data_IF_373337126734
#
_entry.id   IF_373337126734
#
_cell.length_a   1.000
_cell.length_b   1.000
_cell.length_c   1.000
_cell.angle_alpha   90.00
_cell.angle_beta   90.00
_cell.angle_gamma   90.00
#
_symmetry.space_group_name_H-M   'P 1'
#
loop_
_entity.id
_entity.type
_entity.pdbx_description
1 polymer ?
#
# COMPACT_ATOMS: atom_id res chain seq x y z
N UNK A 1 -13.00 -4.68 -5.66
CA UNK A 1 -11.78 -4.49 -4.70
C UNK A 1 -10.48 -3.75 -5.08
N UNK A 2 -10.02 -3.36 -6.25
CA UNK A 2 -8.63 -3.03 -6.24
C UNK A 2 -9.44 -1.01 -6.67
N UNK A 3 -10.60 -1.24 -6.03
CA UNK A 3 -10.61 0.78 -6.42
C UNK A 3 -10.70 1.56 -5.25
N UNK A 4 -10.76 0.73 -4.22
CA UNK A 4 -11.12 1.23 -2.53
C UNK A 4 -10.02 1.14 -1.84
N UNK A 5 -8.89 0.44 -2.35
CA UNK A 5 -7.61 -0.12 -1.76
C UNK A 5 -6.74 1.77 -2.53
N UNK A 6 -7.34 1.81 -3.58
CA UNK A 6 -6.44 2.94 -3.98
C UNK A 6 -7.09 4.07 -3.24
N UNK A 7 -8.46 4.96 -2.93
CA UNK A 7 -8.81 5.74 -2.12
C UNK A 7 -7.91 6.34 -0.53
N UNK A 8 -8.26 4.69 -0.08
CA UNK A 8 -7.96 4.46 1.34
C UNK A 8 -6.28 4.45 1.44
N UNK A 9 -5.16 4.29 0.67
CA UNK A 9 -3.89 4.79 0.43
C UNK A 9 -3.43 5.68 -0.37
N UNK A 10 -4.27 6.42 -0.80
CA UNK A 10 -4.22 8.03 -1.58
C UNK A 10 -4.10 8.78 -0.16
N UNK A 11 -5.24 8.48 0.42
CA UNK A 11 -5.36 9.57 1.62
C UNK A 11 -4.24 9.58 3.01
N UNK A 12 -3.48 7.96 2.76
CA UNK A 12 -2.20 8.03 3.93
C UNK A 12 -0.93 8.78 2.99
N UNK A 13 -0.93 8.81 1.49
CA UNK A 13 0.14 9.69 0.67
C UNK A 13 -0.61 11.03 1.34
N UNK A 14 -1.64 11.75 1.22
CA UNK A 14 -1.95 13.14 1.76
C UNK A 14 -1.54 13.29 2.56
N UNK A 15 -1.50 12.58 4.31
CA UNK A 15 -1.38 12.48 5.32
C UNK A 15 0.11 13.06 5.38
N UNK A 16 1.15 11.98 4.64
CA UNK A 16 2.68 12.63 4.47
C UNK A 16 2.71 13.97 3.94
N UNK A 17 1.93 14.25 3.19
CA UNK A 17 2.46 16.02 2.15
C UNK A 17 2.53 16.85 3.12
N UNK A 18 1.44 16.99 4.10
CA UNK A 18 1.08 18.12 5.06
C UNK A 18 1.70 18.18 5.79
N UNK A 19 2.95 17.24 6.48
CA UNK A 19 3.73 17.40 6.93
C UNK A 19 5.24 18.14 6.69
N UNK A 20 5.17 18.10 5.57
CA UNK A 20 6.60 18.71 4.96
C UNK A 20 6.20 20.05 4.66
N UNK A 21 6.15 21.15 5.37
CA UNK A 21 5.85 21.98 5.48
C UNK A 21 7.22 22.86 4.44
N UNK A 22 6.49 23.96 3.97
CA UNK A 22 7.33 25.04 3.12
C UNK A 22 9.21 24.96 3.76
N UNK A 23 9.36 24.76 4.92
CA UNK A 23 10.75 24.90 5.04
C UNK A 23 11.71 24.02 4.37
N UNK A 24 11.02 22.86 3.54
CA UNK A 24 12.06 22.01 2.78
C UNK A 24 12.25 22.60 1.37
N UNK A 25 11.28 23.34 1.01
CA UNK A 25 11.32 23.96 0.00
C UNK A 25 12.52 25.58 -0.22
N UNK A 26 12.56 25.89 1.40
CA UNK A 26 13.47 26.95 1.71
C UNK A 26 14.80 27.13 1.56
N UNK A 27 15.00 25.55 2.23
CA UNK A 27 16.12 25.15 2.24
C UNK A 27 16.53 24.43 1.20
N UNK A 28 16.10 24.05 0.34
CA UNK A 28 16.93 23.60 -1.08
C UNK A 28 17.33 25.39 -1.90
N UNK A 29 16.64 26.37 -1.72
CA UNK A 29 17.32 27.52 -2.12
C UNK A 29 18.25 28.53 -1.26
N UNK A 30 18.62 27.89 0.34
CA UNK A 30 19.58 28.30 1.11
C UNK A 30 20.80 27.96 0.85
N UNK A 31 21.01 26.46 0.66
CA UNK A 31 22.33 25.53 0.08
C UNK A 31 23.26 26.08 -0.94
N UNK A 32 22.31 26.53 -1.96
CA UNK A 32 22.69 27.05 -3.09
C UNK A 32 24.37 27.89 -3.08
N UNK A 33 24.39 28.72 -1.86
CA UNK A 33 24.81 30.03 -1.56
C UNK A 33 26.56 29.49 -1.02
N UNK A 34 26.82 28.10 -1.01
CA UNK A 34 27.91 27.29 -0.15
C UNK A 34 28.67 26.77 -1.04
N UNK A 35 28.44 26.75 -2.19
CA UNK A 35 29.38 26.21 -3.41
C UNK A 35 30.91 26.28 -3.33
N UNK A 36 31.78 25.27 -2.85
CA UNK A 36 33.12 26.11 -2.88
C UNK A 36 33.60 25.47 -4.32
N UNK A 37 34.32 26.37 -4.54
CA UNK A 37 35.25 26.34 -5.80
C UNK A 37 36.47 25.81 -5.29
N UNK A 38 36.66 24.40 -6.02
CA UNK A 38 37.83 23.91 -6.12
C UNK A 38 38.69 24.23 -7.21
N UNK A 39 40.15 25.13 -7.29
CA UNK A 39 40.75 25.10 -8.17
C UNK A 39 40.87 25.46 -9.44
N UNK A 40 41.22 26.77 -9.73
CA UNK A 40 41.42 27.39 -11.16
C UNK A 40 42.82 27.11 -11.16
N UNK A 41 43.19 26.77 -12.71
CA UNK A 41 44.60 27.02 -13.15
C UNK A 41 45.02 28.23 -13.31
N UNK A 42 46.65 29.05 -13.08
CA UNK A 42 46.40 30.54 -12.71
C UNK A 42 46.24 31.21 -13.79
N UNK A 43 45.71 30.65 -15.10
CA UNK A 43 46.19 31.40 -16.16
C UNK A 43 44.89 31.88 -17.05
N UNK A 44 43.44 32.31 -16.16
CA UNK A 44 42.49 33.04 -17.00
C UNK A 44 42.05 34.02 -16.42
N UNK A 45 41.80 34.82 -17.49
CA UNK A 45 41.18 36.42 -17.77
C UNK A 45 40.09 36.62 -16.40
N UNK A 46 40.31 37.36 -15.66
CA UNK A 46 38.98 37.50 -14.16
C UNK A 46 38.12 37.67 -14.87
N UNK A 47 38.04 38.35 -16.10
CA UNK A 47 36.05 38.89 -16.57
C UNK A 47 36.13 37.87 -17.32
N UNK A 48 36.60 37.10 -17.76
CA UNK A 48 35.88 35.67 -18.57
C UNK A 48 35.15 34.83 -17.34
N UNK A 49 36.10 34.70 -16.58
CA UNK A 49 35.50 33.88 -15.13
C UNK A 49 34.40 34.37 -14.43
N UNK A 50 34.34 35.87 -14.07
CA UNK A 50 33.29 36.27 -13.47
C UNK A 50 31.84 35.88 -14.60
N UNK A 51 31.71 35.86 -15.84
CA UNK A 51 31.03 35.92 -17.26
C UNK A 51 30.64 34.62 -16.62
N UNK A 52 31.01 33.55 -16.84
CA UNK A 52 31.15 31.82 -16.55
C UNK A 52 30.60 31.49 -15.17
N UNK A 53 30.93 32.06 -14.20
CA UNK A 53 30.03 32.14 -13.00
C UNK A 53 29.07 32.55 -12.81
N UNK A 54 28.87 33.77 -13.36
CA UNK A 54 27.29 34.77 -13.62
C UNK A 54 26.66 33.52 -14.19
N UNK A 55 27.01 32.93 -15.70
CA UNK A 55 26.45 32.23 -16.46
C UNK A 55 25.60 31.10 -15.42
N UNK A 56 26.96 30.32 -15.21
CA UNK A 56 26.08 29.26 -14.39
C UNK A 56 25.86 29.58 -12.96
N UNK A 57 25.39 30.61 -12.42
CA UNK A 57 24.66 30.65 -11.27
C UNK A 57 22.71 30.71 -11.73
N UNK A 58 22.62 31.65 -12.91
CA UNK A 58 21.72 31.88 -13.98
C UNK A 58 21.00 30.41 -14.48
N UNK A 59 22.10 29.78 -14.80
CA UNK A 59 21.46 28.21 -15.04
C UNK A 59 20.91 27.66 -14.27
N UNK A 60 22.00 27.33 -13.02
CA UNK A 60 21.53 26.40 -11.77
C UNK A 60 19.92 27.11 -11.26
N UNK A 61 19.84 28.84 -11.06
CA UNK A 61 18.75 29.06 -10.80
C UNK A 61 17.29 28.68 -11.73
N UNK A 62 17.57 28.39 -12.76
CA UNK A 62 16.55 28.09 -13.86
C UNK A 62 16.25 26.73 -14.18
N UNK A 63 17.27 25.94 -13.89
CA UNK A 63 17.04 24.56 -13.55
C UNK A 63 16.31 24.68 -11.98
N UNK A 64 16.48 25.10 -10.98
CA UNK A 64 15.90 24.79 -9.71
C UNK A 64 14.69 25.28 -9.89
N UNK A 65 14.07 26.51 -10.61
CA UNK A 65 13.18 26.86 -11.34
C UNK A 65 12.39 25.66 -11.42
N UNK A 66 12.56 25.24 -12.28
CA UNK A 66 12.03 24.26 -13.20
C UNK A 66 11.88 23.04 -12.95
N UNK A 67 12.84 22.19 -11.62
CA UNK A 67 12.60 21.49 -10.72
C UNK A 67 11.79 21.47 -10.15
N UNK A 68 11.28 22.78 -9.43
CA UNK A 68 10.45 23.13 -8.30
C UNK A 68 8.87 22.87 -9.12
N UNK A 69 8.76 23.69 -10.24
CA UNK A 69 7.72 23.41 -11.19
C UNK A 69 7.49 22.03 -11.45
N UNK A 70 8.66 21.17 -11.70
CA UNK A 70 7.95 19.86 -12.25
C UNK A 70 7.83 19.07 -10.98
N UNK A 71 7.70 19.59 -9.74
CA UNK A 71 7.64 18.65 -8.49
C UNK A 71 6.36 19.28 -8.05
N UNK A 72 6.09 20.33 -8.13
CA UNK A 72 4.62 20.61 -7.37
C UNK A 72 3.63 20.02 -8.55
N UNK A 73 3.99 20.00 -9.68
CA UNK A 73 2.62 19.58 -11.12
C UNK A 73 3.06 17.99 -10.47
N UNK A 74 3.77 17.10 -10.35
CA UNK A 74 3.57 15.88 -9.74
C UNK A 74 3.03 15.46 -8.79
N UNK A 75 3.28 16.43 -7.82
CA UNK A 75 2.55 16.02 -6.66
C UNK A 75 1.28 16.63 -6.77
N UNK A 76 1.01 17.46 -7.59
CA UNK A 76 -1.12 17.58 -7.98
C UNK A 76 -1.28 17.12 -8.96
N UNK A 77 -0.55 16.26 -9.83
CA UNK A 77 -1.18 14.98 -10.76
C UNK A 77 -1.25 14.01 -9.69
N UNK A 78 -0.32 13.85 -8.66
CA UNK A 78 -0.64 12.19 -7.77
C UNK A 78 -1.88 12.55 -7.02
N UNK A 79 -2.36 13.63 -6.79
CA UNK A 79 -3.60 14.45 -6.15
C UNK A 79 -4.81 13.99 -6.52
N UNK A 80 -4.70 13.94 -8.31
CA UNK A 80 -5.72 13.72 -9.23
C UNK A 80 -5.66 12.66 -9.96
N UNK A 81 -5.05 11.59 -9.30
CA UNK A 81 -4.92 9.92 -9.84
C UNK A 81 -4.36 10.03 -11.45
N UNK A 82 -3.65 10.73 -11.67
CA UNK A 82 -2.93 10.85 -13.17
C UNK A 82 -1.67 9.92 -12.73
N UNK A 83 -1.31 8.85 -12.73
CA UNK A 83 -0.50 8.36 -12.32
C UNK A 83 1.07 8.48 -13.44
N UNK A 84 0.56 8.26 -15.02
CA UNK A 84 1.36 8.44 -15.66
C UNK A 84 2.12 9.79 -16.35
N UNK A 85 1.11 10.62 -15.90
CA UNK A 85 1.48 12.47 -16.39
C UNK A 85 2.27 12.41 -14.64
N UNK A 86 1.89 12.22 -13.45
CA UNK A 86 3.02 11.83 -12.32
C UNK A 86 4.27 11.99 -12.63
N UNK A 87 4.11 10.66 -13.01
CA UNK A 87 5.96 9.88 -13.10
C UNK A 87 6.55 10.91 -14.36
N UNK A 88 6.09 11.15 -15.39
CA UNK A 88 6.90 12.10 -16.87
C UNK A 88 7.13 13.15 -15.87
N UNK A 89 6.60 13.79 -14.46
CA UNK A 89 6.86 14.81 -14.55
C UNK A 89 7.96 14.43 -12.78
N UNK A 90 7.96 13.84 -12.02
CA UNK A 90 9.14 13.28 -11.19
C UNK A 90 9.90 12.80 -12.21
N UNK A 91 10.02 12.10 -13.54
CA UNK A 91 11.43 11.97 -13.90
C UNK A 91 12.04 13.04 -14.48
N UNK A 92 11.20 14.07 -15.23
CA UNK A 92 11.35 15.41 -15.83
C UNK A 92 12.56 16.03 -14.40
N UNK A 93 11.74 16.13 -12.98
CA UNK A 93 12.47 16.61 -12.67
C UNK A 93 13.94 16.08 -11.81
N UNK A 94 14.06 14.83 -11.60
CA UNK A 94 15.08 13.94 -11.37
C UNK A 94 16.21 14.11 -12.28
N UNK A 95 15.68 14.38 -13.76
CA UNK A 95 16.94 14.79 -14.74
C UNK A 95 17.89 16.35 -14.40
N UNK A 96 16.40 17.16 -14.16
CA UNK A 96 16.95 18.68 -13.79
C UNK A 96 18.16 18.75 -12.87
N UNK A 97 17.53 17.93 -11.79
CA UNK A 97 18.56 18.14 -10.72
C UNK A 97 19.13 16.30 -9.94
N UNK A 98 19.77 15.82 -10.66
CA UNK A 98 19.86 14.80 -10.10
C UNK A 98 20.77 14.45 -8.68
N UNK A 99 21.28 15.20 -8.56
CA UNK A 99 22.39 14.89 -7.22
C UNK A 99 21.08 15.90 -5.97
N UNK A 100 20.10 16.81 -6.46
CA UNK A 100 19.30 17.40 -5.17
C UNK A 100 18.75 16.21 -4.07
N UNK A 101 19.62 16.74 -2.70
CA UNK A 101 18.92 16.13 -1.42
C UNK A 101 16.89 15.40 -1.47
N UNK A 102 16.76 16.21 -1.35
CA UNK A 102 15.13 15.62 -1.81
C UNK A 102 14.44 14.34 -2.74
N UNK A 103 15.68 14.09 -3.63
CA UNK A 103 15.76 13.18 -4.58
C UNK A 103 15.18 11.41 -4.45
N UNK A 104 15.66 11.69 -3.11
CA UNK A 104 15.57 10.18 -2.11
C UNK A 104 13.48 10.27 -2.42
N UNK A 105 13.05 11.46 -1.69
CA UNK A 105 11.72 11.25 -1.78
C UNK A 105 10.91 11.03 -3.20
N UNK A 106 11.37 11.96 -3.90
CA UNK A 106 10.88 12.04 -5.39
C UNK A 106 10.83 10.30 -6.12
N UNK A 107 12.09 10.18 -5.80
CA UNK A 107 12.81 8.64 -6.49
C UNK A 107 11.52 7.59 -5.58
N UNK A 108 11.23 7.25 -4.36
CA UNK A 108 10.24 6.94 -3.61
C UNK A 108 9.23 6.82 -4.36
N UNK A 109 8.44 8.34 -4.20
CA UNK A 109 7.10 8.05 -5.00
C UNK A 109 7.19 7.44 -6.09
N UNK A 110 7.93 7.98 -7.32
CA UNK A 110 8.27 7.23 -8.52
C UNK A 110 8.17 5.65 -8.94
N UNK A 111 8.82 5.09 -7.46
CA UNK A 111 9.00 3.72 -7.10
C UNK A 111 7.58 3.21 -7.20
N UNK A 112 6.72 3.69 -6.46
CA UNK A 112 5.03 3.63 -5.92
C UNK A 112 4.46 4.05 -6.93
N UNK A 113 4.81 4.50 -8.20
CA UNK A 113 4.01 4.87 -9.05
C UNK A 113 4.33 3.51 -9.82
N UNK A 114 5.26 3.57 -10.21
CA UNK A 114 5.75 2.18 -10.45
C UNK A 114 5.10 0.61 -10.25
N UNK A 115 5.07 0.63 -8.95
CA UNK A 115 4.45 -0.60 -8.39
C UNK A 115 2.44 -0.36 -8.52
N UNK A 116 2.46 0.81 -8.67
CA UNK A 116 0.46 0.57 -9.24
C UNK A 116 0.49 0.85 -10.50
N UNK A 117 1.38 0.59 -11.37
CA UNK A 117 0.85 0.41 -12.87
C UNK A 117 1.69 -0.99 -13.01
N UNK A 118 1.75 -1.12 -12.28
CA UNK A 118 2.42 -3.06 -12.09
C UNK A 118 3.64 -3.39 -12.70
N UNK A 119 4.44 -2.62 -12.82
CA UNK A 119 5.98 -2.01 -13.27
C UNK A 119 6.67 -2.47 -12.12
N UNK A 120 6.70 -3.60 -11.71
CA UNK A 120 7.22 -4.45 -10.56
C UNK A 120 9.03 -4.16 -10.66
N UNK A 121 9.88 -4.73 -11.64
CA UNK A 121 11.01 -4.81 -12.17
C UNK A 121 11.53 -3.03 -12.03
N UNK A 122 10.94 -1.78 -12.20
CA UNK A 122 11.31 -0.56 -12.16
C UNK A 122 11.14 -0.50 -11.04
N UNK A 123 10.11 -0.48 -10.29
CA UNK A 123 9.42 -0.44 -9.27
C UNK A 123 11.10 -0.68 -8.24
N UNK A 124 10.92 -2.37 -8.05
CA UNK A 124 12.33 -2.67 -7.61
C UNK A 124 14.24 -1.94 -7.49
N UNK A 125 14.06 -1.34 -9.08
CA UNK A 125 15.16 -0.66 -9.27
C UNK A 125 15.67 0.34 -8.61
N UNK A 126 14.40 1.03 -8.57
CA UNK A 126 14.03 2.42 -8.15
C UNK A 126 14.15 2.43 -6.63
N UNK A 127 13.66 1.40 -6.03
CA UNK A 127 13.88 1.24 -4.53
C UNK A 127 14.93 0.86 -4.27
N UNK A 128 15.73 0.07 -4.66
CA UNK A 128 17.41 -0.04 -4.38
C UNK A 128 18.25 0.88 -4.86
N UNK A 129 17.72 1.88 -5.53
CA UNK A 129 18.95 3.42 -5.99
C UNK A 129 18.37 4.23 -4.66
N UNK A 130 16.99 4.54 -3.69
CA UNK A 130 16.65 4.88 -2.84
C UNK A 130 17.04 4.56 -1.89
N UNK A 131 17.02 3.37 -1.71
CA UNK A 131 18.07 2.41 0.02
C UNK A 131 19.22 3.10 -0.24
N UNK A 132 20.07 2.54 -1.28
CA UNK A 132 21.29 3.37 -1.67
C UNK A 132 21.69 4.48 -1.27
N UNK A 133 20.92 5.21 -1.96
CA UNK A 133 21.02 7.50 -1.44
C UNK A 133 20.68 7.62 0.15
N UNK A 134 19.65 6.92 0.46
CA UNK A 134 19.52 7.18 1.87
C UNK A 134 20.28 6.37 2.85
N UNK A 135 21.16 5.43 2.75
CA UNK A 135 22.33 4.97 3.86
C UNK A 135 23.49 5.74 3.49
N UNK A 136 23.75 6.68 2.37
CA UNK A 136 24.99 8.03 2.11
C UNK A 136 24.34 8.53 2.71
N UNK A 137 23.16 8.90 2.82
CA UNK A 137 22.80 10.16 3.79
C UNK A 137 23.05 9.97 5.12
N UNK A 138 22.72 8.95 5.84
CA UNK A 138 23.04 8.60 7.42
C UNK A 138 24.59 8.26 7.67
N UNK A 139 25.50 7.77 6.90
CA UNK A 139 26.60 7.85 6.87
C UNK A 139 27.22 8.96 7.21
N UNK A 140 26.98 9.95 6.03
CA UNK A 140 27.23 11.59 6.06
C UNK A 140 26.83 12.02 7.67
N UNK A 141 25.56 12.30 7.93
CA UNK A 141 24.92 12.71 9.38
C UNK A 141 25.38 12.24 10.30
N UNK A 142 26.26 10.70 10.28
CA UNK A 142 27.02 9.85 11.46
C UNK A 142 28.11 10.63 11.91
N UNK A 143 29.28 11.45 10.89
CA UNK A 143 30.21 11.45 11.08
C UNK A 143 30.18 12.90 11.21
N UNK A 144 28.82 13.86 11.37
CA UNK A 144 28.70 15.33 11.69
C UNK A 144 28.24 15.46 13.35
N UNK A 145 29.63 15.76 13.79
CA UNK A 145 29.60 16.17 15.32
C UNK A 145 29.44 17.48 15.33
N UNK A 146 28.11 17.90 14.88
CA UNK A 146 28.50 19.50 15.02
C UNK A 146 26.77 19.79 15.76
N UNK A 147 26.67 20.64 16.24
CA UNK A 147 25.36 21.50 16.69
C UNK A 147 25.11 22.68 15.82
N UNK A 148 24.33 22.08 14.54
CA UNK A 148 23.42 22.86 14.48
C UNK A 148 21.83 21.89 14.54
N UNK A 149 20.40 22.56 14.59
CA UNK A 149 19.39 21.83 15.04
C UNK A 149 19.04 20.64 13.82
N UNK A 150 19.53 19.47 14.29
CA UNK A 150 19.13 18.21 13.11
C UNK A 150 17.99 18.20 12.88
N UNK A 151 17.41 17.85 11.89
CA UNK A 151 15.94 17.62 11.22
C UNK A 151 15.89 16.67 12.19
N UNK A 152 14.43 16.28 12.48
CA UNK A 152 14.52 15.42 13.49
C UNK A 152 14.78 13.77 13.00
N UNK A 153 15.28 13.41 13.53
CA UNK A 153 15.95 11.44 13.26
C UNK A 153 14.72 11.02 12.64
N UNK A 154 14.00 11.22 13.68
CA UNK A 154 12.39 10.59 13.01
C UNK A 154 12.16 10.35 11.67
N UNK A 155 12.77 11.53 10.81
CA UNK A 155 12.16 11.77 9.22
C UNK A 155 12.76 10.50 8.25
N UNK A 156 13.77 10.77 8.77
CA UNK A 156 15.05 10.49 7.74
C UNK A 156 14.88 9.05 8.11
N UNK A 157 14.43 8.39 9.51
CA UNK A 157 14.46 6.66 9.59
C UNK A 157 12.92 6.40 9.53
N UNK A 158 11.74 7.27 9.48
CA UNK A 158 10.31 6.93 8.61
C UNK A 158 10.80 6.57 7.10
N UNK A 159 11.35 7.03 6.68
CA UNK A 159 11.56 7.51 5.15
C UNK A 159 12.34 5.87 4.54
N UNK A 160 13.44 5.72 5.43
CA UNK A 160 14.13 4.19 5.54
C UNK A 160 13.52 3.20 5.63
N UNK A 161 12.46 3.01 6.62
CA UNK A 161 11.48 1.61 6.44
C UNK A 161 10.42 2.16 5.63
N UNK A 162 9.92 3.17 5.28
CA UNK A 162 8.50 3.42 4.20
C UNK A 162 9.28 2.59 2.95
N UNK A 163 10.57 2.45 3.08
CA UNK A 163 11.40 2.14 1.53
C UNK A 163 11.27 0.81 1.72
N UNK A 164 12.19 0.18 2.78
CA UNK A 164 12.02 -1.44 2.92
C UNK A 164 10.88 -1.71 2.81
N UNK A 165 9.75 -1.38 3.72
CA UNK A 165 8.21 -1.64 3.22
C UNK A 165 7.99 -2.11 2.01
N UNK A 166 7.95 -1.02 1.50
CA UNK A 166 7.62 -0.82 -0.43
C UNK A 166 8.82 -1.77 -0.97
N UNK A 167 9.68 -2.49 -0.60
CA UNK A 167 10.73 -3.44 -1.66
C UNK A 167 10.16 -4.27 -1.09
N UNK A 168 9.60 -4.48 0.23
CA UNK A 168 8.93 -6.12 0.79
C UNK A 168 7.86 -6.87 -0.33
N UNK A 169 7.10 -5.30 -0.49
CA UNK A 169 5.75 -5.40 -0.80
C UNK A 169 5.67 -5.60 -2.76
N UNK A 170 6.81 -4.59 -3.41
CA UNK A 170 7.27 -5.93 -4.94
C UNK A 170 7.81 -6.64 -4.80
N UNK A 171 8.62 -7.46 -3.69
CA UNK A 171 9.45 -8.31 -4.19
C UNK A 171 8.35 -9.19 -3.64
N UNK A 172 7.20 -9.08 -2.98
CA UNK A 172 6.09 -9.90 -3.04
C UNK A 172 4.89 -9.71 -4.48
N UNK A 173 4.78 -9.16 -4.85
CA UNK A 173 4.27 -9.03 -6.43
C UNK A 173 4.98 -9.80 -7.39
N UNK A 174 6.26 -9.71 -7.06
CA UNK A 174 7.16 -10.59 -7.97
C UNK A 174 7.49 -12.27 -8.25
N UNK A 175 6.37 -12.48 -6.73
CA UNK A 175 6.91 -13.82 -6.72
C UNK A 175 8.02 -14.12 -5.25
N UNK A 176 8.63 -13.82 -5.14
CA UNK A 176 9.60 -13.66 -4.13
C UNK A 176 9.50 -14.31 -2.75
N UNK A 177 8.52 -14.74 -2.39
CA UNK A 177 7.70 -14.88 -1.02
C UNK A 177 8.81 -15.48 -0.16
N UNK A 178 9.51 -16.32 -0.18
CA UNK A 178 10.64 -16.85 0.44
C UNK A 178 11.91 -15.82 1.02
N UNK A 179 12.39 -15.11 -0.19
CA UNK A 179 13.00 -14.22 0.19
C UNK A 179 12.31 -12.55 1.02
N UNK A 180 11.18 -12.52 0.40
CA UNK A 180 10.79 -11.27 1.36
C UNK A 180 10.36 -11.67 2.75
N UNK A 181 10.11 -12.99 3.14
CA UNK A 181 9.46 -13.43 4.48
C UNK A 181 10.75 -13.49 5.29
N UNK A 182 11.61 -13.67 4.61
CA UNK A 182 13.39 -13.82 5.73
C UNK A 182 13.79 -12.36 5.79
N UNK A 183 13.70 -11.54 4.56
CA UNK A 183 13.60 -9.93 4.68
C UNK A 183 13.15 -9.48 6.11
N UNK A 184 11.75 -9.52 5.76
CA UNK A 184 10.75 -9.24 7.10
C UNK A 184 10.61 -9.50 8.24
N UNK A 185 11.29 -11.21 8.52
CA UNK A 185 11.67 -11.69 9.57
C UNK A 185 13.07 -10.59 10.34
N UNK A 186 13.71 -10.97 9.55
CA UNK A 186 15.06 -10.46 9.79
C UNK A 186 14.99 -8.42 9.72
N UNK A 187 14.18 -7.76 9.78
CA UNK A 187 13.80 -6.82 9.47
C UNK A 187 13.04 -6.41 10.82
N UNK A 188 11.98 -6.60 11.22
CA UNK A 188 11.60 -6.69 12.49
C UNK A 188 12.24 -7.04 13.53
N UNK A 189 13.06 -8.02 13.97
CA UNK A 189 14.11 -8.72 14.74
C UNK A 189 14.83 -7.48 15.17
N UNK A 190 15.04 -6.70 14.06
CA UNK A 190 16.01 -5.73 14.11
C UNK A 190 15.56 -4.73 14.78
N UNK A 191 13.68 -4.44 15.37
CA UNK A 191 13.00 -3.70 16.06
C UNK A 191 13.04 -2.31 15.44
N UNK A 192 12.70 -2.59 14.60
CA UNK A 192 12.77 -0.65 14.27
C UNK A 192 11.61 0.17 14.61
N UNK A 193 11.63 1.33 14.70
CA UNK A 193 10.72 2.16 15.29
C UNK A 193 9.97 2.36 14.22
N UNK A 194 8.87 1.35 14.06
CA UNK A 194 7.47 1.72 13.31
C UNK A 194 6.53 2.30 13.87
N UNK A 195 5.78 3.43 13.02
CA UNK A 195 4.17 3.12 13.46
C UNK A 195 3.33 1.82 13.74
N UNK A 196 2.28 1.92 14.31
CA UNK A 196 1.29 0.91 14.17
C UNK A 196 1.00 0.59 13.17
N UNK A 197 0.37 1.51 12.24
CA UNK A 197 0.77 1.07 10.61
C UNK A 197 1.39 0.20 9.77
N UNK A 198 2.63 0.62 9.76
CA UNK A 198 3.76 0.27 9.34
C UNK A 198 3.78 -1.10 9.85
N UNK A 199 3.43 -1.35 11.37
CA UNK A 199 3.84 -2.64 11.96
C UNK A 199 3.14 -3.88 11.23
N UNK A 200 1.38 -3.31 11.21
CA UNK A 200 0.57 -3.91 10.80
C UNK A 200 1.13 -4.43 9.26
N UNK A 201 1.26 -3.02 8.71
CA UNK A 201 1.58 -3.89 7.11
C UNK A 201 2.76 -4.70 7.03
N UNK A 202 3.81 -4.84 8.03
CA UNK A 202 4.83 -5.79 7.61
C UNK A 202 4.11 -7.42 8.43
N UNK A 203 3.70 -6.94 9.04
CA UNK A 203 3.17 -8.09 9.97
C UNK A 203 2.38 -8.86 8.62
N UNK A 204 1.09 -8.31 8.46
CA UNK A 204 0.43 -8.41 7.28
C UNK A 204 0.90 -9.15 5.76
N UNK A 205 1.93 -8.80 4.99
CA UNK A 205 2.52 -8.73 4.65
C UNK A 205 3.77 -10.37 4.43
N UNK A 206 3.86 -10.77 5.61
CA UNK A 206 4.82 -11.82 6.53
C UNK A 206 3.32 -12.70 6.33
N UNK A 207 2.40 -12.32 7.37
CA UNK A 207 0.93 -13.32 6.63
C UNK A 207 0.99 -13.77 5.51
N UNK A 208 1.02 -13.21 4.69
CA UNK A 208 0.57 -13.31 2.96
C UNK A 208 1.96 -14.00 2.35
N UNK A 209 2.95 -14.03 3.10
CA UNK A 209 4.24 -14.75 2.41
C UNK A 209 4.00 -15.88 2.71
N UNK A 210 3.97 -16.06 4.04
CA UNK A 210 3.61 -17.42 4.58
C UNK A 210 2.71 -18.45 3.82
N UNK A 211 1.57 -17.73 3.67
CA UNK A 211 0.14 -18.21 2.69
C UNK A 211 0.34 -18.27 1.39
N UNK A 212 1.31 -17.86 1.13
CA UNK A 212 1.78 -18.30 -0.37
C UNK A 212 2.88 -19.31 -0.40
N UNK A 213 3.61 -19.34 0.57
CA UNK A 213 4.54 -20.39 1.03
C UNK A 213 3.89 -22.18 1.41
N UNK A 214 2.47 -21.94 1.67
CA UNK A 214 1.78 -22.68 2.51
C UNK A 214 2.05 -23.07 3.58
N UNK A 215 3.30 -22.03 4.67
CA UNK A 215 3.17 -22.20 5.89
C UNK A 215 2.38 -21.47 6.65
N UNK A 216 0.90 -22.51 6.68
CA UNK A 216 -0.66 -22.05 7.20
C UNK A 216 0.22 -21.34 8.91
N UNK A 217 0.51 -22.17 9.46
CA UNK A 217 0.84 -21.66 11.25
C UNK A 217 1.55 -20.45 11.51
N UNK A 218 2.78 -20.22 10.32
CA UNK A 218 3.28 -19.35 10.61
C UNK A 218 2.87 -17.97 10.23
N UNK A 219 2.11 -18.15 8.70
CA UNK A 219 1.09 -17.21 8.52
C UNK A 219 -0.34 -16.53 9.60
N UNK A 220 -0.82 -18.08 10.32
CA UNK A 220 -1.48 -16.94 11.50
C UNK A 220 -0.95 -16.68 12.10
N UNK A 221 0.52 -17.29 12.76
CA UNK A 221 1.02 -16.22 13.90
C UNK A 221 1.40 -14.77 13.31
N UNK A 222 1.51 -14.70 12.04
CA UNK A 222 1.79 -12.80 11.44
C UNK A 222 0.65 -12.18 11.80
N UNK A 223 -0.55 -12.86 10.63
CA UNK A 223 -1.97 -12.16 11.01
C UNK A 223 -2.24 -11.49 12.83
N UNK A 224 -2.06 -13.19 13.42
CA UNK A 224 -2.50 -11.86 14.46
C UNK A 224 -1.80 -11.38 15.44
N UNK A 225 -0.70 -10.89 14.90
CA UNK A 225 0.49 -9.84 15.59
C UNK A 225 -0.77 -8.42 14.68
N UNK A 226 -0.62 -8.36 13.72
CA UNK A 226 -1.89 -7.55 13.05
C UNK A 226 -3.17 -7.07 13.86
N UNK A 227 -3.55 -8.41 14.21
CA UNK A 227 -5.11 -8.43 15.02
C UNK A 227 -4.93 -7.68 16.64
N UNK A 228 -3.66 -7.98 16.92
CA UNK A 228 -3.61 -7.84 18.16
C UNK A 228 -3.65 -6.18 18.44
N UNK A 229 -2.74 -5.47 16.98
CA UNK A 229 -3.30 -3.75 16.66
C UNK A 229 -4.11 -3.47 16.88
N UNK A 230 -4.89 -3.77 16.15
CA UNK A 230 -6.50 -3.44 15.42
C UNK A 230 -7.05 -4.74 14.84
N UNK A 231 -8.10 -5.58 15.97
CA UNK A 231 -8.72 -6.15 15.61
C UNK A 231 -9.75 -6.48 14.27
N UNK A 232 -10.04 -5.59 14.07
CA UNK A 232 -10.87 -4.94 12.83
C UNK A 232 -10.19 -5.35 11.73
N UNK A 233 -8.73 -5.29 11.10
CA UNK A 233 -7.85 -5.67 10.34
C UNK A 233 -8.41 -6.33 9.18
N UNK A 234 -9.31 -5.85 8.27
CA UNK A 234 -9.64 -6.91 7.16
C UNK A 234 -8.85 -7.61 6.56
N UNK A 235 -7.91 -6.68 6.11
CA UNK A 235 -6.70 -7.61 5.48
C UNK A 235 -5.42 -8.46 6.20
N UNK A 236 -5.46 -8.56 7.28
CA UNK A 236 -5.46 -9.40 8.14
C UNK A 236 -6.02 -10.90 8.38
N UNK A 237 -7.39 -10.47 9.04
CA UNK A 237 -8.72 -10.99 9.90
C UNK A 237 -9.06 -11.97 8.44
N UNK A 238 -9.81 -11.53 7.32
CA UNK A 238 -9.74 -12.41 6.14
C UNK A 238 -9.05 -13.56 5.73
N UNK A 239 -7.82 -13.30 5.50
CA UNK A 239 -6.96 -14.31 4.87
C UNK A 239 -6.35 -15.04 6.37
N UNK A 240 -6.71 -14.73 7.27
CA UNK A 240 -6.43 -15.72 8.54
C UNK A 240 -7.49 -16.50 8.41
N UNK A 241 -8.93 -16.02 8.38
CA UNK A 241 -10.11 -17.07 8.60
C UNK A 241 -9.71 -18.43 7.56
N UNK A 242 -9.45 -17.79 6.37
CA UNK A 242 -9.51 -19.13 5.36
C UNK A 242 -7.97 -19.64 5.85
N UNK A 243 -6.98 -19.24 6.13
CA UNK A 243 -5.84 -20.16 6.41
C UNK A 243 -6.66 -21.42 7.68
N UNK A 244 -7.16 -20.57 8.68
CA UNK A 244 -7.75 -21.40 10.08
C UNK A 244 -8.38 -22.73 9.23
N UNK A 245 -9.32 -22.07 8.16
CA UNK A 245 -9.68 -23.51 7.77
C UNK A 245 -8.78 -24.11 7.35
N UNK A 246 -8.33 -24.05 6.36
CA UNK A 246 -7.43 -24.31 5.33
C UNK A 246 -6.40 -25.70 6.86
N UNK A 247 -6.31 -25.06 7.78
CA UNK A 247 -6.36 -26.17 9.23
C UNK A 247 -7.07 -26.73 9.85
N UNK A 248 -8.50 -26.95 9.33
CA UNK A 248 -9.57 -27.18 10.22
C UNK A 248 -9.92 -26.71 11.62
N UNK A 249 -9.38 -25.34 12.21
CA UNK A 249 -9.37 -24.82 13.14
C UNK A 249 -10.76 -23.97 12.87
N UNK A 250 -11.48 -24.07 12.52
CA UNK A 250 -13.11 -23.29 12.18
C UNK A 250 -13.36 -22.45 13.20
N UNK A 251 -13.71 -23.25 14.13
CA UNK A 251 -13.86 -22.73 15.68
C UNK A 251 -13.26 -21.74 15.97
N UNK A 252 -11.97 -21.66 15.93
CA UNK A 252 -11.16 -20.40 16.13
C UNK A 252 -11.53 -19.18 15.30
N UNK A 253 -11.51 -19.44 13.80
CA UNK A 253 -12.04 -18.76 12.60
C UNK A 253 -13.39 -18.14 13.18
N UNK A 254 -14.35 -18.33 13.60
CA UNK A 254 -15.32 -17.98 13.92
C UNK A 254 -15.21 -17.20 15.13
N UNK A 255 -14.34 -17.68 16.28
CA UNK A 255 -14.19 -16.67 17.70
C UNK A 255 -13.42 -15.24 16.93
N UNK A 256 -12.50 -15.24 16.07
CA UNK A 256 -12.35 -14.21 15.57
C UNK A 256 -13.11 -13.45 14.96
N UNK A 257 -13.69 -13.63 13.87
CA UNK A 257 -15.03 -13.03 13.06
C UNK A 257 -16.33 -12.81 13.86
N UNK A 258 -16.67 -13.54 15.07
CA UNK A 258 -17.72 -13.08 15.94
C UNK A 258 -17.38 -11.80 17.18
N UNK A 259 -16.14 -11.92 17.23
CA UNK A 259 -15.27 -11.06 18.42
C UNK A 259 -15.25 -9.27 17.83
N UNK A 260 -15.56 -9.22 16.34
CA UNK A 260 -15.62 -8.12 15.52
C UNK A 260 -16.91 -7.82 15.56
N UNK A 261 -17.99 -8.75 14.75
CA UNK A 261 -19.06 -8.54 14.58
C UNK A 261 -20.42 -8.68 15.63
N UNK A 262 -19.95 -8.60 16.52
CA UNK A 262 -20.42 -8.20 17.82
C UNK A 262 -21.28 -6.94 18.13
N UNK A 263 -19.78 -6.30 17.10
CA UNK A 263 -20.11 -4.75 17.15
C UNK A 263 -20.93 -3.74 15.97
N UNK A 264 -20.19 -4.55 14.98
CA UNK A 264 -21.02 -4.13 13.91
C UNK A 264 -20.78 -4.71 12.88
N UNK A 265 -21.90 -4.31 11.89
CA UNK A 265 -22.00 -5.69 11.07
C UNK A 265 -20.79 -4.88 9.87
N UNK A 266 -19.90 -5.69 9.53
CA UNK A 266 -19.03 -5.12 8.90
C UNK A 266 -19.33 -6.35 7.44
N UNK A 267 -19.60 -5.54 6.24
CA UNK A 267 -20.40 -6.63 4.72
C UNK A 267 -19.14 -7.35 4.65
N UNK A 268 -17.59 -6.96 4.45
CA UNK A 268 -16.77 -8.33 4.19
C UNK A 268 -17.09 -9.45 5.29
N UNK A 269 -16.88 -9.43 6.63
CA UNK A 269 -16.91 -10.18 7.88
C UNK A 269 -18.02 -11.41 7.64
N UNK A 270 -19.22 -10.82 7.54
CA UNK A 270 -20.28 -11.23 7.57
C UNK A 270 -20.21 -12.04 6.31
N UNK A 271 -19.60 -12.03 5.15
CA UNK A 271 -19.23 -12.62 3.51
C UNK A 271 -18.61 -13.94 3.67
N UNK A 272 -17.69 -13.27 4.93
CA UNK A 272 -16.68 -14.17 5.26
C UNK A 272 -17.17 -15.54 6.06
N UNK A 273 -17.44 -15.08 7.00
CA UNK A 273 -18.89 -15.90 8.10
C UNK A 273 -19.64 -16.51 7.20
N UNK A 274 -20.56 -15.89 7.00
CA UNK A 274 -21.82 -16.78 5.88
C UNK A 274 -20.82 -17.95 5.20
N UNK A 275 -19.86 -17.57 4.32
CA UNK A 275 -18.66 -18.74 3.54
C UNK A 275 -18.15 -19.41 4.27
N UNK A 276 -17.67 -19.52 5.51
CA UNK A 276 -17.25 -20.43 6.21
C UNK A 276 -18.74 -21.08 7.23
N UNK A 277 -19.74 -20.84 7.37
CA UNK A 277 -20.67 -21.82 8.04
C UNK A 277 -21.45 -22.72 6.90
N UNK A 278 -21.05 -21.72 5.27
CA UNK A 278 -21.39 -22.96 4.49
C UNK A 278 -20.33 -23.88 4.04
N UNK A 279 -19.10 -23.65 4.42
CA UNK A 279 -18.02 -24.65 4.43
C UNK A 279 -18.38 -26.01 5.28
N UNK A 280 -18.55 -25.56 6.41
CA UNK A 280 -18.76 -26.36 7.54
C UNK A 280 -20.33 -27.06 7.46
N UNK A 281 -21.14 -26.96 6.28
CA UNK A 281 -22.41 -27.14 6.47
C UNK A 281 -23.10 -26.52 7.57
N UNK A 282 -22.72 -25.55 8.07
CA UNK A 282 -24.13 -24.82 9.37
C UNK A 282 -25.22 -23.99 8.29
N UNK A 283 -25.70 -24.90 7.05
CA UNK A 283 -26.42 -23.19 6.22
C UNK A 283 -27.19 -22.60 6.70
N UNK A 284 -27.86 -22.91 7.96
CA UNK A 284 -29.24 -22.17 8.86
C UNK A 284 -28.31 -20.96 9.15
N UNK A 285 -26.56 -21.06 9.79
CA UNK A 285 -26.31 -19.77 9.76
C UNK A 285 -25.50 -19.43 8.99
N UNK A 286 -25.34 -19.54 8.22
CA UNK A 286 -24.76 -18.95 6.25
C UNK A 286 -26.10 -18.11 5.77
N UNK A 287 -27.16 -18.74 5.94
CA UNK A 287 -28.28 -18.03 5.31
C UNK A 287 -28.97 -16.43 6.29
N UNK A 288 -28.69 -16.94 7.76
CA UNK A 288 -28.52 -15.87 8.28
C UNK A 288 -28.20 -14.35 8.44
N UNK A 289 -26.34 -14.90 7.86
CA UNK A 289 -25.97 -13.89 7.42
C UNK A 289 -25.93 -13.69 6.48
N UNK A 290 -26.00 -14.20 5.20
CA UNK A 290 -26.64 -13.73 4.16
C UNK A 290 -27.72 -12.58 4.00
N UNK A 291 -28.96 -13.03 4.46
CA UNK A 291 -30.09 -12.60 4.97
C UNK A 291 -29.74 -10.55 5.69
N UNK A 292 -28.97 -10.66 6.19
CA UNK A 292 -27.99 -9.74 7.05
C UNK A 292 -27.99 -8.69 5.55
N UNK A 293 -26.57 -9.00 5.17
CA UNK A 293 -26.33 -8.87 3.83
C UNK A 293 -27.39 -8.01 2.74
N UNK A 294 -28.28 -9.07 2.13
CA UNK A 294 -29.31 -8.46 1.20
C UNK A 294 -30.36 -7.69 2.05
N UNK A 295 -30.38 -7.25 3.11
CA UNK A 295 -30.93 -6.17 4.00
C UNK A 295 -30.32 -5.39 4.01
N UNK A 296 -28.93 -5.36 4.33
CA UNK A 296 -28.32 -4.45 4.12
C UNK A 296 -27.71 -3.61 2.96
N UNK A 297 -27.81 -4.43 2.11
CA UNK A 297 -26.90 -4.24 0.85
C UNK A 297 -28.36 -4.79 -0.56
N UNK A 298 -29.01 -4.22 -0.90
CA UNK A 298 -30.37 -4.93 -1.23
C UNK A 298 -30.35 -4.62 -3.06
N UNK A 299 -29.53 -4.11 -3.35
CA UNK A 299 -29.06 -3.65 -4.77
C UNK A 299 -27.97 -4.67 -5.15
N UNK A 300 -27.03 -5.37 -4.09
CA UNK A 300 -25.63 -6.21 -4.11
C UNK A 300 -26.68 -7.69 -4.50
N UNK A 301 -26.84 -7.94 -6.39
CA UNK A 301 -27.17 -9.13 -6.77
C UNK A 301 -26.27 -10.26 -6.40
N UNK A 302 -25.26 -10.40 -6.14
CA UNK A 302 -24.12 -11.42 -5.55
C UNK A 302 -24.78 -11.99 -4.33
N UNK A 303 -25.08 -11.20 -3.35
CA UNK A 303 -25.55 -11.75 -2.17
C UNK A 303 -27.47 -12.63 -2.24
N UNK A 304 -27.95 -11.52 -3.13
CA UNK A 304 -29.40 -12.14 -3.63
C UNK A 304 -29.01 -13.97 -4.12
N UNK A 305 -28.53 -13.80 -4.93
CA UNK A 305 -27.54 -15.41 -5.69
C UNK A 305 -27.43 -16.36 -4.48
N UNK A 306 -26.33 -15.50 -3.74
CA UNK A 306 -25.93 -16.61 -2.81
C UNK A 306 -26.63 -17.06 -1.58
N UNK A 307 -27.57 -15.83 -1.34
CA UNK A 307 -28.91 -16.75 -0.53
C UNK A 307 -30.11 -17.31 -0.93
N UNK A 308 -30.09 -17.56 -2.36
CA UNK A 308 -31.29 -18.39 -2.92
C UNK A 308 -29.98 -19.41 -2.72
N UNK A 309 -29.27 -20.13 -3.25
CA UNK A 309 -28.22 -21.11 -2.98
C UNK A 309 -28.64 -21.82 -1.47
N UNK A 310 -28.50 -20.73 -0.58
CA UNK A 310 -28.82 -21.61 0.61
C UNK A 310 -30.20 -21.76 0.67
N UNK A 311 -30.83 -21.02 0.66
CA UNK A 311 -32.41 -21.72 0.33
C UNK A 311 -32.16 -22.78 -0.59
N UNK A 312 -31.96 -23.17 -1.27
CA UNK A 312 -32.08 -24.23 -2.19
C UNK A 312 -31.22 -25.55 -1.48
N UNK A 313 -29.99 -25.17 -0.92
CA UNK A 313 -29.42 -26.24 0.04
C UNK A 313 -29.91 -26.84 1.31
N UNK A 314 -30.68 -25.59 1.62
CA UNK A 314 -31.54 -26.07 2.67
C UNK A 314 -32.81 -27.18 2.53
N UNK A 315 -33.07 -27.24 1.50
CA UNK A 315 -34.34 -27.42 0.93
C UNK A 315 -35.55 -26.87 0.82
N UNK A 316 -35.38 -25.63 0.76
CA UNK A 316 -36.61 -24.51 0.76
C UNK A 316 -36.70 -24.02 -0.52
N UNK A 317 -37.08 -25.02 -1.36
CA UNK A 317 -37.13 -25.03 -2.74
C UNK A 317 -38.22 -23.81 -3.08
N UNK A 318 -39.43 -23.38 -2.56
CA UNK A 318 -40.27 -22.62 -2.97
C UNK A 318 -39.97 -21.29 -2.74
N UNK A 319 -39.19 -20.81 -1.81
CA UNK A 319 -38.63 -19.67 -1.50
C UNK A 319 -37.37 -19.28 -2.26
N UNK A 320 -36.54 -20.67 -2.58
CA UNK A 320 -35.64 -20.42 -3.32
C UNK A 320 -36.03 -19.75 -4.93
N UNK A 321 -36.91 -20.76 -5.50
CA UNK A 321 -37.75 -19.72 -6.89
C UNK A 321 -38.16 -18.94 -6.75
N UNK A 322 -38.62 -18.24 -5.70
CA UNK A 322 -38.92 -16.86 -5.72
C UNK A 322 -37.99 -16.00 -5.43
N UNK A 323 -36.90 -16.20 -4.87
CA UNK A 323 -35.70 -15.76 -4.84
C UNK A 323 -35.51 -15.61 -6.12
N UNK A 324 -34.78 -16.15 -7.21
CA UNK A 324 -34.55 -16.16 -8.43
C UNK A 324 -35.18 -15.73 -9.11
N UNK A 325 -36.70 -15.46 -8.88
CA UNK A 325 -37.64 -14.93 -9.94
C UNK A 325 -37.79 -13.70 -10.05
N UNK A 326 -37.22 -12.97 -8.26
CA UNK A 326 -37.21 -11.43 -8.23
C UNK A 326 -36.07 -11.07 -8.92
N UNK A 327 -34.76 -11.96 -8.72
CA UNK A 327 -33.43 -11.80 -9.29
C UNK A 327 -33.43 -11.56 -10.58
N UNK A 328 -34.15 -12.20 -12.06
CA UNK A 328 -34.63 -12.39 -13.01
C UNK A 328 -35.68 -11.04 -13.56
N UNK A 329 -36.16 -10.71 -12.43
CA UNK A 329 -36.86 -9.77 -12.73
C UNK A 329 -36.31 -7.68 -12.75
N UNK A 330 -35.09 -8.05 -11.80
CA UNK A 330 -33.95 -6.61 -11.99
C UNK A 330 -32.85 -7.39 -12.96
N UNK A 331 -33.21 -7.83 -14.23
CA UNK A 331 -32.73 -8.19 -15.21
C UNK A 331 -31.29 -9.02 -15.03
N UNK A 332 -31.05 -9.75 -14.07
CA UNK A 332 -29.96 -10.58 -13.83
C UNK A 332 -30.13 -11.68 -14.76
N UNK A 333 -29.00 -12.03 -15.54
CA UNK A 333 -28.35 -12.56 -16.37
C UNK A 333 -28.99 -14.27 -16.23
N UNK A 334 -29.90 -15.13 -16.68
CA UNK A 334 -30.02 -16.24 -16.52
C UNK A 334 -29.28 -16.98 -16.47
N UNK A 335 -28.11 -17.26 -17.61
CA UNK A 335 -26.72 -17.67 -17.62
C UNK A 335 -25.82 -17.64 -16.49
N UNK A 336 -26.02 -16.28 -16.07
CA UNK A 336 -24.87 -16.35 -14.83
C UNK A 336 -25.46 -16.47 -13.36
N UNK A 337 -26.60 -16.87 -13.48
CA UNK A 337 -26.99 -17.63 -12.37
C UNK A 337 -26.17 -19.24 -11.75
N UNK A 338 -25.82 -19.60 -11.17
CA UNK A 338 -25.53 -20.89 -10.32
C UNK A 338 -26.19 -22.51 -11.10
N UNK A 339 -26.01 -23.33 -11.76
CA UNK A 339 -26.90 -24.28 -12.76
C UNK A 339 -27.95 -24.80 -11.52
N UNK A 340 -27.43 -24.88 -10.45
CA UNK A 340 -28.60 -25.55 -9.61
C UNK A 340 -29.64 -24.45 -10.02
N UNK A 341 -29.73 -23.28 -9.56
CA UNK A 341 -30.41 -22.13 -9.56
C UNK A 341 -31.64 -22.30 -10.50
N UNK A 342 -30.66 -22.29 -11.96
CA UNK A 342 -31.28 -22.31 -13.46
C UNK A 342 -32.24 -23.08 -13.48
N UNK A 343 -31.96 -24.15 -12.65
CA UNK A 343 -33.04 -25.42 -12.82
C UNK A 343 -34.24 -25.03 -12.11
N UNK A 344 -34.78 -24.18 -11.38
CA UNK A 344 -35.83 -23.48 -10.80
C UNK A 344 -36.63 -22.69 -11.61
N UNK A 345 -37.36 -22.94 -12.63
CA UNK A 345 -38.39 -22.81 -13.89
C UNK A 345 -39.32 -22.12 -13.00
#
# INVERSE_FOLDING_TARGET
MCKIRLSLLFLLLLGLCTGFSTAVYAQTAIDMHTGRVSNATPNENPMSKQRIMARDRVLATQDSLAYNEAVKKAFFLLRNDSLPQAQHELEHALRLLPKAESNAVLRLNLAKIYYWREQWRDAERTLREVRAELAQQLAQKGNIKTTLEAAPKSNLQSLINETYLWQYNTLYRLGKYQVTADSLKAFLQNKPELSPHEEMDAYTLLGDCHLALKDYEAAVAAYKHTLKIEANAFEALIPMVQTLHALKRDDEALLHLNAVLQYENYEELLEARAKLHHEMGNEEAALADWDTLVKENPQKLSYQVARAEMLLTLGMKAKAKEAVKKLLHTGFPHKELPVQLQKLK
#
